data_IF_120857725385
#
_entry.id   IF_120857725385
#
_cell.length_a   1.000
_cell.length_b   1.000
_cell.length_c   1.000
_cell.angle_alpha   90.00
_cell.angle_beta   90.00
_cell.angle_gamma   90.00
#
_symmetry.space_group_name_H-M   'P 1'
#
loop_
_entity.id
_entity.type
_entity.pdbx_description
1 polymer ?
#
# COMPACT_ATOMS: atom_id res chain seq x y z
N UNK A 1 0.78 2.75 15.87
CA UNK A 1 1.75 1.99 14.44
C UNK A 1 1.04 2.88 13.25
N UNK A 2 1.46 3.20 11.96
CA UNK A 2 0.49 4.28 10.97
C UNK A 2 0.36 2.91 10.26
N UNK A 3 -0.76 3.48 9.34
CA UNK A 3 -1.95 2.32 8.58
C UNK A 3 -1.74 3.11 7.30
N UNK A 4 -0.97 2.46 6.43
CA UNK A 4 -0.59 2.56 5.09
C UNK A 4 -1.18 1.94 4.16
N UNK A 5 -2.60 2.30 3.35
CA UNK A 5 -2.90 1.58 2.04
C UNK A 5 -1.96 2.06 1.04
N UNK A 6 -0.95 2.35 0.68
CA UNK A 6 -0.03 2.63 0.06
C UNK A 6 1.37 1.37 0.04
N UNK A 7 1.45 0.10 1.69
CA UNK A 7 2.11 -0.47 1.65
C UNK A 7 1.56 -1.84 1.69
N UNK A 8 2.14 -2.99 0.64
CA UNK A 8 1.29 -4.13 0.20
C UNK A 8 1.63 -4.96 1.33
N UNK A 9 2.34 -5.25 2.08
CA UNK A 9 2.75 -5.98 3.41
C UNK A 9 2.65 -5.44 4.59
N UNK A 10 2.32 -5.83 5.97
CA UNK A 10 2.73 -5.27 6.97
C UNK A 10 4.10 -5.47 7.47
N UNK A 11 5.03 -4.49 7.94
CA UNK A 11 5.93 -4.15 7.90
C UNK A 11 6.76 -3.98 9.74
N UNK A 12 7.32 -4.44 10.30
CA UNK A 12 7.70 -4.22 11.67
C UNK A 12 9.96 -3.71 11.41
N UNK A 13 9.84 -2.80 12.57
CA UNK A 13 11.42 -2.81 12.15
C UNK A 13 12.49 -3.88 12.86
N UNK A 14 13.72 -3.97 12.72
CA UNK A 14 14.51 -5.10 12.98
C UNK A 14 14.38 -4.80 14.52
N UNK A 15 14.85 -3.69 15.39
CA UNK A 15 15.03 -2.99 16.54
C UNK A 15 13.62 -3.71 17.32
N UNK A 16 12.31 -3.81 17.08
CA UNK A 16 10.75 -3.77 17.52
C UNK A 16 10.94 -6.04 17.48
N UNK A 17 11.38 -6.21 16.42
CA UNK A 17 11.75 -7.52 16.29
C UNK A 17 12.55 -8.01 17.46
N UNK A 18 13.76 -8.06 17.21
CA UNK A 18 14.99 -8.14 18.07
C UNK A 18 14.58 -8.31 19.75
N UNK A 19 13.75 -7.22 20.07
CA UNK A 19 13.15 -7.03 21.60
C UNK A 19 11.87 -7.94 21.55
N UNK A 20 11.61 -8.59 21.05
CA UNK A 20 10.07 -9.43 21.12
C UNK A 20 10.83 -11.09 21.29
N UNK A 21 10.35 -12.44 22.34
CA UNK A 21 11.12 -13.27 22.71
C UNK A 21 10.55 -14.01 21.48
N UNK A 22 11.17 -14.68 21.00
CA UNK A 22 10.82 -16.27 20.33
C UNK A 22 10.35 -15.86 18.59
N UNK A 23 10.23 -15.25 18.04
CA UNK A 23 9.46 -14.82 16.26
C UNK A 23 11.12 -15.60 15.49
N UNK A 24 10.62 -17.25 14.74
CA UNK A 24 11.51 -17.54 13.74
C UNK A 24 11.55 -16.60 12.25
N UNK A 25 12.48 -16.07 12.37
CA UNK A 25 12.54 -15.14 11.06
C UNK A 25 13.17 -16.62 9.69
N UNK A 26 11.98 -16.75 8.83
CA UNK A 26 11.40 -17.27 7.46
C UNK A 26 12.61 -16.16 5.96
N UNK A 27 12.94 -17.08 5.33
CA UNK A 27 13.24 -15.83 3.95
C UNK A 27 12.25 -16.04 3.20
N UNK A 28 12.68 -14.29 2.29
CA UNK A 28 12.10 -14.13 1.41
C UNK A 28 12.93 -14.38 0.03
N UNK A 29 11.99 -14.73 -0.75
CA UNK A 29 12.58 -14.58 -2.38
C UNK A 29 11.94 -13.32 -2.83
N UNK A 30 11.35 -12.38 -2.44
CA UNK A 30 10.83 -11.12 -3.00
C UNK A 30 12.06 -10.00 -2.58
N UNK A 31 12.53 -8.73 -3.30
CA UNK A 31 12.60 -7.52 -2.80
C UNK A 31 11.29 -7.08 -2.45
N UNK A 32 11.37 -5.44 -1.49
CA UNK A 32 10.46 -4.52 -1.57
C UNK A 32 10.90 -3.71 -1.86
N UNK A 33 10.39 -2.59 -2.48
CA UNK A 33 10.58 -1.37 -2.96
C UNK A 33 9.88 -0.10 -1.94
N UNK A 34 10.42 0.82 -2.04
CA UNK A 34 9.95 1.93 -1.12
C UNK A 34 8.96 2.58 -2.69
N UNK A 35 8.04 3.40 -2.00
CA UNK A 35 7.27 4.83 -2.62
C UNK A 35 8.69 5.26 -3.83
N UNK A 36 9.86 5.27 -3.34
CA UNK A 36 10.86 5.91 -4.36
C UNK A 36 11.65 4.87 -5.25
N UNK A 37 11.15 3.56 -5.61
CA UNK A 37 11.80 2.84 -5.96
C UNK A 37 13.25 2.10 -5.40
N UNK A 38 13.49 2.30 -4.43
CA UNK A 38 14.72 2.21 -3.73
C UNK A 38 14.55 0.84 -2.86
N UNK A 39 15.76 -0.21 -2.88
CA UNK A 39 15.29 -1.42 -2.31
C UNK A 39 14.94 -1.14 -0.61
N UNK A 40 14.01 -1.61 -0.09
CA UNK A 40 13.93 -1.75 1.56
C UNK A 40 15.04 -2.71 1.83
N UNK A 41 15.88 -2.55 3.29
CA UNK A 41 16.46 -3.70 3.38
C UNK A 41 15.55 -4.56 4.52
N UNK A 42 15.66 -6.10 4.38
CA UNK A 42 14.71 -6.56 4.55
C UNK A 42 15.89 -8.13 5.40
N UNK A 43 14.92 -8.49 6.52
CA UNK A 43 15.90 -9.32 7.29
C UNK A 43 15.28 -10.67 7.33
N UNK A 44 13.33 -10.76 6.64
CA UNK A 44 13.20 -11.61 6.47
C UNK A 44 11.55 -11.65 6.73
N UNK A 45 11.12 -12.77 6.45
CA UNK A 45 9.22 -12.49 7.19
C UNK A 45 9.11 -13.14 8.54
N UNK A 46 7.91 -13.46 9.43
CA UNK A 46 8.17 -13.95 10.44
C UNK A 46 6.18 -14.01 10.65
N UNK A 47 5.52 -14.35 11.55
CA UNK A 47 4.11 -14.40 12.04
C UNK A 47 4.20 -13.80 13.17
N UNK A 48 3.61 -12.98 13.42
CA UNK A 48 3.83 -11.94 14.59
C UNK A 48 2.11 -11.91 14.81
N UNK A 49 1.78 -11.63 16.10
CA UNK A 49 0.35 -11.64 16.84
C UNK A 49 0.04 -10.10 16.95
N UNK A 50 -0.55 -9.36 16.34
CA UNK A 50 -0.98 -7.66 16.69
C UNK A 50 -2.27 -7.53 17.43
N UNK A 51 -2.17 -7.20 18.86
CA UNK A 51 -2.86 -6.95 19.27
C UNK A 51 -3.39 -5.57 18.95
N UNK A 52 -4.70 -5.45 18.79
CA UNK A 52 -5.60 -4.68 18.72
C UNK A 52 -7.25 -4.62 19.77
N UNK A 53 -7.05 -3.55 20.68
CA UNK A 53 -8.12 -3.03 21.18
C UNK A 53 -8.64 -4.89 21.96
N UNK A 54 -7.89 -5.31 22.55
CA UNK A 54 -7.88 -6.89 23.43
C UNK A 54 -8.12 -7.94 22.23
N UNK A 55 -8.27 -7.53 20.64
CA UNK A 55 -8.09 -8.49 19.89
C UNK A 55 -6.60 -9.03 19.41
N UNK A 56 -6.65 -10.35 19.02
CA UNK A 56 -5.02 -10.40 18.27
C UNK A 56 -5.34 -11.38 17.40
N UNK A 57 -4.65 -10.57 16.15
CA UNK A 57 -4.79 -10.68 15.25
C UNK A 57 -3.58 -11.06 14.44
N UNK A 58 -3.16 -12.38 14.29
CA UNK A 58 -2.07 -13.24 13.18
C UNK A 58 -2.03 -13.03 12.42
N UNK A 59 -0.98 -11.82 11.93
CA UNK A 59 -0.03 -11.62 10.67
C UNK A 59 0.62 -12.05 10.22
N UNK A 60 1.29 -12.08 8.72
CA UNK A 60 2.74 -12.41 8.15
C UNK A 60 3.14 -11.28 7.98
N UNK A 61 4.28 -10.69 8.88
CA UNK A 61 4.84 -9.61 8.66
C UNK A 61 5.93 -9.30 8.86
N UNK A 62 6.93 -8.69 7.43
CA UNK A 62 8.26 -8.50 7.08
C UNK A 62 8.85 -7.50 7.99
N UNK A 63 10.12 -8.42 8.46
CA UNK A 63 11.18 -7.52 9.45
C UNK A 63 12.13 -6.99 8.59
N UNK A 64 12.02 -5.55 8.58
CA UNK A 64 12.94 -4.71 7.95
C UNK A 64 13.58 -3.62 8.89
N UNK A 65 14.26 -2.58 7.93
CA UNK A 65 14.87 -1.41 8.57
C UNK A 65 14.41 -0.33 8.53
N UNK A 66 13.83 0.18 9.89
CA UNK A 66 12.65 0.60 9.62
C UNK A 66 13.18 2.08 11.10
N UNK A 67 12.95 3.31 10.50
CA UNK A 67 13.04 4.45 11.90
C UNK A 67 11.72 4.01 12.78
N UNK A 68 10.76 3.94 12.44
CA UNK A 68 9.27 3.76 12.93
C UNK A 68 9.12 2.06 13.37
N UNK A 69 8.39 2.16 14.73
CA UNK A 69 8.07 0.67 15.04
C UNK A 69 7.54 -0.54 13.89
N UNK A 70 6.18 0.08 13.24
CA UNK A 70 6.01 -0.81 12.17
C UNK A 70 5.07 0.34 11.57
N UNK A 71 4.29 -0.93 10.26
CA UNK A 71 3.35 0.19 9.11
C UNK A 71 2.40 -1.29 9.00
N UNK A 72 1.56 -0.92 8.85
CA UNK A 72 0.13 -1.78 8.82
C UNK A 72 -0.17 -1.73 7.43
N UNK A 73 -0.12 -2.52 6.44
CA UNK A 73 0.19 -2.66 5.15
C UNK A 73 -1.10 -3.58 4.62
N UNK A 74 -1.62 -2.90 3.59
CA UNK A 74 -3.01 -3.24 3.03
C UNK A 74 -3.55 -4.91 2.66
N UNK A 75 -2.69 -5.73 3.13
CA UNK A 75 -2.67 -7.29 3.33
C UNK A 75 -3.18 -7.43 4.54
N UNK A 76 -3.17 -6.88 5.83
CA UNK A 76 -3.69 -7.12 6.97
C UNK A 76 -4.98 -6.63 6.79
N UNK A 77 -4.95 -5.05 6.07
CA UNK A 77 -6.34 -4.72 5.71
C UNK A 77 -7.08 -5.34 5.27
N UNK A 78 -6.91 -6.28 4.30
CA UNK A 78 -7.88 -6.96 3.29
C UNK A 78 -8.27 -8.37 4.35
N UNK A 79 -7.05 -9.28 5.09
CA UNK A 79 -7.22 -10.47 5.60
C UNK A 79 -8.57 -10.35 6.70
N UNK A 80 -8.43 -8.68 7.28
CA UNK A 80 -9.30 -8.62 8.83
C UNK A 80 -10.42 -7.73 8.19
N UNK A 81 -10.90 -7.62 7.07
CA UNK A 81 -11.91 -6.66 6.67
C UNK A 81 -12.36 -5.49 6.98
N UNK A 82 -10.72 -4.78 6.82
CA UNK A 82 -10.98 -3.11 7.79
C UNK A 82 -11.46 -2.14 7.02
N UNK A 83 -12.13 -1.39 7.35
CA UNK A 83 -12.65 -0.21 7.25
C UNK A 83 -12.67 1.23 7.82
N UNK A 84 -11.66 2.07 7.09
CA UNK A 84 -10.82 3.46 7.78
C UNK A 84 -12.20 4.56 7.33
N UNK A 85 -12.81 4.83 8.00
CA UNK A 85 -13.49 5.69 7.74
C UNK A 85 -12.73 7.28 8.85
N UNK A 86 -12.06 8.22 7.80
CA UNK A 86 -11.07 9.08 7.72
C UNK A 86 -11.88 10.49 8.61
N UNK A 87 -13.17 10.67 8.13
CA UNK A 87 -13.79 11.59 8.57
C UNK A 87 -14.33 11.67 10.21
N UNK A 88 -14.41 10.57 10.62
CA UNK A 88 -15.06 9.90 11.81
C UNK A 88 -13.32 9.74 12.73
N UNK A 89 -12.41 9.56 12.28
CA UNK A 89 -10.89 9.56 12.75
C UNK A 89 -11.28 7.74 13.31
N UNK A 90 -12.28 6.81 12.80
CA UNK A 90 -12.19 5.63 13.01
C UNK A 90 -11.60 4.48 12.51
N UNK A 91 -11.32 3.08 12.56
CA UNK A 91 -10.94 2.05 11.84
C UNK A 91 -11.80 0.88 12.49
N UNK A 92 -12.41 0.12 11.40
CA UNK A 92 -13.19 -1.05 12.15
C UNK A 92 -12.10 -2.37 11.62
N UNK A 93 -11.78 -3.24 12.36
CA UNK A 93 -11.08 -3.93 12.07
C UNK A 93 -12.13 -5.45 12.48
N UNK A 94 -12.60 -6.42 11.98
CA UNK A 94 -13.56 -7.54 11.39
C UNK A 94 -14.77 -7.18 12.34
N UNK A 95 -15.63 -5.70 12.29
CA UNK A 95 -15.78 -5.53 12.37
C UNK A 95 -16.47 -4.34 13.79
N UNK A 96 -15.14 -4.33 14.54
CA UNK A 96 -14.81 -3.63 16.00
C UNK A 96 -14.67 -2.28 15.52
N UNK A 97 -14.62 -1.07 15.99
CA UNK A 97 -14.74 -0.18 15.96
C UNK A 97 -13.03 0.27 17.00
N UNK A 98 -12.42 0.96 16.12
CA UNK A 98 -10.64 1.55 17.42
C UNK A 98 -11.10 2.73 16.50
N UNK A 99 -10.26 3.65 17.74
CA UNK A 99 -10.03 5.56 16.85
C UNK A 99 -8.71 5.31 16.65
N UNK A 100 -8.49 5.66 16.02
CA UNK A 100 -7.33 6.53 15.45
C UNK A 100 -6.67 7.76 15.74
N UNK A 101 -5.19 7.76 15.74
CA UNK A 101 -4.63 8.45 16.45
C UNK A 101 -4.46 9.47 15.11
N UNK A 102 -4.19 10.39 14.79
CA UNK A 102 -4.04 10.75 13.42
C UNK A 102 -2.76 12.20 13.78
N UNK A 103 -1.53 11.68 13.39
CA UNK A 103 -0.41 12.57 13.33
C UNK A 103 0.08 13.60 12.20
N UNK A 104 0.53 14.55 12.48
CA UNK A 104 1.06 15.40 11.25
C UNK A 104 0.20 16.29 11.12
N UNK A 105 -0.04 17.72 10.25
CA UNK A 105 -0.78 18.34 9.47
C UNK A 105 -1.71 17.73 8.70
N UNK A 106 -2.66 17.65 8.26
CA UNK A 106 -3.72 17.40 7.06
C UNK A 106 -3.07 18.42 5.54
N UNK A 107 -2.19 17.42 5.16
CA UNK A 107 -1.51 18.08 3.48
C UNK A 107 -2.18 17.23 2.72
N UNK A 108 -1.84 17.55 0.97
CA UNK A 108 -2.40 16.96 0.28
C UNK A 108 -1.74 15.52 0.20
N UNK A 109 -3.44 14.70 -0.12
CA UNK A 109 -3.24 13.23 -0.03
C UNK A 109 -3.08 13.22 -1.56
N UNK A 110 -2.25 12.12 -2.48
CA UNK A 110 -2.39 11.25 -3.68
C UNK A 110 -3.49 10.41 -3.84
N UNK A 111 -4.52 10.41 -3.89
CA UNK A 111 -5.52 9.06 -4.29
C UNK A 111 -5.25 8.54 -5.58
N UNK A 112 -4.60 7.68 -5.64
CA UNK A 112 -4.77 6.39 -6.87
C UNK A 112 -5.76 5.27 -6.88
N UNK A 113 -6.47 5.88 -7.86
CA UNK A 113 -7.70 4.58 -8.52
C UNK A 113 -7.38 3.74 -9.88
N UNK A 114 -6.75 2.74 -9.55
CA UNK A 114 -6.98 1.81 -10.81
C UNK A 114 -8.24 0.99 -11.31
N UNK A 115 -8.82 1.15 -12.34
CA UNK A 115 -10.23 -0.08 -12.40
C UNK A 115 -9.41 -0.49 -14.16
N UNK A 116 -9.42 -1.69 -14.22
CA UNK A 116 -9.71 -2.38 -15.36
C UNK A 116 -10.38 -1.77 -16.36
N UNK A 117 -9.94 -1.45 -17.76
CA UNK A 117 -11.07 -1.26 -18.87
C UNK A 117 -10.43 -2.17 -20.04
N UNK A 118 -11.30 -2.99 -20.46
CA UNK A 118 -10.99 -3.29 -22.18
C UNK A 118 -10.92 -2.53 -22.71
N UNK A 119 -10.17 -2.12 -23.83
CA UNK A 119 -10.47 -1.35 -24.84
C UNK A 119 -10.57 -2.06 -26.25
N UNK A 120 -11.38 -1.79 -27.20
CA UNK A 120 -11.89 -2.70 -28.78
C UNK A 120 -10.14 -2.24 -29.22
N UNK A 121 -10.29 -3.34 -30.34
CA UNK A 121 -8.84 -2.70 -31.25
C UNK A 121 -8.72 -1.13 -32.01
N UNK A 122 -7.85 -1.03 -32.09
CA UNK A 122 -7.76 0.77 -32.73
C UNK A 122 -8.13 1.68 -32.11
N UNK A 123 -8.70 1.51 -30.72
CA UNK A 123 -9.03 2.83 -29.65
C UNK A 123 -7.51 3.68 -29.06
N UNK A 124 -7.45 4.87 -29.27
CA UNK A 124 -6.85 5.57 -28.54
C UNK A 124 -6.89 6.41 -27.24
N UNK A 125 -6.45 6.22 -26.37
CA UNK A 125 -7.09 6.35 -24.59
C UNK A 125 -6.65 8.22 -24.18
N UNK A 126 -7.43 8.75 -24.34
CA UNK A 126 -6.84 10.16 -23.06
C UNK A 126 -6.99 9.87 -22.21
N UNK A 127 -6.09 9.66 -21.24
CA UNK A 127 -5.38 9.40 -19.76
C UNK A 127 -5.53 11.47 -19.20
N UNK A 128 -6.57 11.43 -18.43
CA UNK A 128 -6.57 13.04 -18.07
C UNK A 128 -6.09 13.01 -16.70
N UNK A 129 -4.65 13.20 -16.08
CA UNK A 129 -4.66 13.67 -14.72
C UNK A 129 -5.01 15.03 -14.21
N UNK A 130 -5.78 15.02 -13.47
CA UNK A 130 -6.60 15.83 -13.11
C UNK A 130 -6.22 16.17 -11.41
N UNK A 131 -5.10 17.63 -11.35
CA UNK A 131 -4.59 17.88 -10.23
C UNK A 131 -5.77 18.76 -9.46
N UNK A 132 -5.74 18.28 -8.59
CA UNK A 132 -6.81 19.34 -7.87
C UNK A 132 -5.85 19.82 -6.72
N UNK A 133 -4.77 20.92 -7.38
CA UNK A 133 -4.89 22.32 -7.03
C UNK A 133 -5.72 23.07 -5.88
N UNK A 134 -5.42 24.03 -5.14
CA UNK A 134 -6.70 25.14 -4.54
C UNK A 134 -6.14 26.25 -5.46
N UNK A 135 -5.50 26.53 -6.79
CA UNK A 135 -5.18 27.31 -7.68
C UNK A 135 -6.43 27.21 -8.58
N UNK A 136 -6.81 28.39 -9.37
CA UNK A 136 -7.87 28.06 -11.17
C UNK A 136 -6.63 27.79 -11.90
N UNK A 137 -7.34 26.81 -12.58
CA UNK A 137 -6.69 26.12 -13.38
C UNK A 137 -6.47 26.79 -14.61
N UNK A 138 -5.06 26.74 -15.15
CA UNK A 138 -4.78 27.47 -16.33
C UNK A 138 -5.70 26.73 -17.80
N UNK A 139 -5.52 27.42 -18.46
CA UNK A 139 -6.82 27.06 -20.04
C UNK A 139 -5.43 25.45 -20.47
N UNK A 140 -6.28 24.50 -20.77
CA UNK A 140 -5.26 23.24 -20.89
C UNK A 140 -4.49 23.65 -22.54
N UNK A 141 -3.02 23.16 -22.00
CA UNK A 141 -1.76 23.64 -23.13
C UNK A 141 -1.16 21.85 -23.11
N UNK A 142 -1.18 21.27 -22.54
CA UNK A 142 -0.39 20.36 -22.60
C UNK A 142 -0.79 18.94 -22.52
N UNK A 143 -1.07 18.10 -23.59
CA UNK A 143 -2.03 16.41 -23.57
C UNK A 143 -0.78 15.53 -23.60
N UNK A 144 -0.37 14.92 -22.75
CA UNK A 144 0.45 14.08 -22.80
C UNK A 144 0.35 12.64 -23.50
N UNK A 145 0.52 12.83 -25.32
CA UNK A 145 0.16 11.75 -26.05
C UNK A 145 0.90 10.21 -25.80
N UNK A 146 0.37 9.51 -24.86
CA UNK A 146 0.87 8.46 -24.26
C UNK A 146 -0.16 7.15 -25.72
N UNK A 147 0.52 7.05 -26.63
CA UNK A 147 0.75 6.03 -28.07
C UNK A 147 0.83 4.20 -27.24
N UNK A 148 0.20 3.52 -26.58
CA UNK A 148 0.10 2.23 -26.21
C UNK A 148 -0.42 1.48 -28.05
N UNK A 149 1.40 1.39 -28.50
CA UNK A 149 1.20 0.11 -29.43
C UNK A 149 1.21 -1.54 -29.09
N UNK A 150 0.17 -1.81 -29.71
CA UNK A 150 -0.35 -3.20 -29.28
C UNK A 150 0.43 -3.97 -30.62
N UNK A 151 1.73 -4.57 -30.06
CA UNK A 151 1.92 -5.64 -31.07
C UNK A 151 1.37 -6.84 -30.68
N UNK A 152 0.66 -7.70 -31.51
CA UNK A 152 0.14 -8.86 -31.40
C UNK A 152 1.33 -9.77 -32.51
N UNK A 153 1.18 -11.48 -31.78
CA UNK A 153 1.71 -12.00 -32.99
C UNK A 153 2.95 -12.42 -32.17
N UNK A 154 3.13 -13.86 -32.32
CA UNK A 154 2.54 -15.26 -32.49
C UNK A 154 2.96 -16.50 -31.84
N UNK A 155 1.70 -17.08 -31.45
CA UNK A 155 1.64 -18.21 -30.74
C UNK A 155 2.77 -19.33 -31.62
N UNK A 156 3.59 -20.01 -31.05
CA UNK A 156 3.93 -21.26 -31.60
C UNK A 156 4.24 -22.18 -30.21
N UNK A 157 3.31 -23.99 -29.90
CA UNK A 157 3.72 -25.14 -29.84
C UNK A 157 4.88 -25.48 -29.58
N UNK A 158 5.70 -25.55 -28.67
CA UNK A 158 6.37 -27.55 -28.59
C UNK A 158 6.30 -27.50 -27.18
#
# INVERSE_FOLDING_TARGET
MPIATGATVTLISKKLFDSMHSPVLSTMDKDILTNSGSRLNVFGKTIIDIDINEYVYSNITVVADLNIVGILGIYFQRSHSCVIDITKGNIWVNGRECRLHFEGQIGCYGVSVASHVQLPLRMEVLVYRIRTTREPVPPIKEVDRILVANQEKSRLTC
#
